data_IF_355339403676
#
_entry.id   IF_355339403676
#
_cell.length_a   1.000
_cell.length_b   1.000
_cell.length_c   1.000
_cell.angle_alpha   90.00
_cell.angle_beta   90.00
_cell.angle_gamma   90.00
#
_symmetry.space_group_name_H-M   'P 1'
#
loop_
_entity.id
_entity.type
_entity.pdbx_description
1 polymer ?
#
# COMPACT_ATOMS: atom_id res chain seq x y z
N UNK A 1 -33.13 -47.54 -39.94
CA UNK A 1 -32.64 -48.59 -38.92
C UNK A 1 -31.25 -48.25 -38.47
N UNK A 2 -31.07 -48.15 -37.17
CA UNK A 2 -30.26 -47.85 -36.58
C UNK A 2 -29.24 -46.39 -36.83
N UNK A 3 -29.21 -45.45 -36.44
CA UNK A 3 -27.76 -44.45 -36.35
C UNK A 3 -27.47 -44.54 -35.23
N UNK A 4 -25.76 -45.33 -34.81
CA UNK A 4 -26.07 -45.17 -33.58
C UNK A 4 -25.21 -43.46 -33.29
N UNK A 5 -25.67 -42.68 -32.53
CA UNK A 5 -24.73 -41.39 -31.89
C UNK A 5 -24.04 -41.87 -30.88
N UNK A 6 -22.84 -42.41 -30.87
CA UNK A 6 -21.39 -42.41 -29.82
C UNK A 6 -21.59 -40.88 -28.81
N UNK A 7 -22.14 -40.93 -27.55
CA UNK A 7 -21.92 -39.36 -26.88
C UNK A 7 -20.16 -39.10 -26.87
N UNK A 8 -20.05 -38.03 -27.62
CA UNK A 8 -19.19 -37.48 -27.28
C UNK A 8 -18.97 -36.41 -26.30
N UNK A 9 -19.14 -36.66 -25.07
CA UNK A 9 -19.45 -36.01 -23.90
C UNK A 9 -19.33 -36.25 -22.71
N UNK A 10 -17.57 -37.21 -23.21
CA UNK A 10 -17.10 -37.25 -21.73
C UNK A 10 -15.58 -36.67 -21.80
N UNK A 11 -15.10 -35.92 -22.94
CA UNK A 11 -13.86 -35.46 -23.07
C UNK A 11 -13.82 -34.02 -23.18
N UNK A 12 -15.03 -33.02 -22.68
CA UNK A 12 -14.49 -31.86 -22.31
C UNK A 12 -14.36 -31.20 -20.52
N UNK A 13 -14.46 -32.26 -19.71
CA UNK A 13 -14.64 -31.99 -18.65
C UNK A 13 -12.91 -32.23 -17.63
N UNK A 14 -11.93 -32.69 -18.93
CA UNK A 14 -10.49 -33.17 -18.54
C UNK A 14 -9.87 -31.66 -18.22
N UNK A 15 -10.04 -30.91 -18.73
CA UNK A 15 -9.44 -29.32 -19.31
C UNK A 15 -9.61 -28.50 -17.81
N UNK A 16 -10.51 -28.39 -17.09
CA UNK A 16 -10.96 -27.45 -15.98
C UNK A 16 -10.17 -27.60 -14.93
N UNK A 17 -9.14 -27.76 -14.34
CA UNK A 17 -8.96 -28.06 -13.14
C UNK A 17 -7.46 -27.88 -13.16
N UNK A 18 -7.29 -26.49 -13.33
CA UNK A 18 -6.27 -25.48 -12.71
C UNK A 18 -6.64 -24.15 -12.40
N UNK A 19 -8.09 -23.99 -11.80
CA UNK A 19 -8.09 -23.07 -11.31
C UNK A 19 -6.61 -23.12 -9.96
N UNK A 20 -5.72 -22.77 -9.93
CA UNK A 20 -4.41 -22.08 -8.76
C UNK A 20 -5.59 -21.17 -7.85
N UNK A 21 -6.29 -21.92 -6.88
CA UNK A 21 -6.27 -21.22 -6.12
C UNK A 21 -5.55 -19.94 -5.40
N UNK A 22 -5.52 -19.07 -5.16
CA UNK A 22 -4.21 -18.16 -4.68
C UNK A 22 -3.65 -18.56 -3.74
N UNK A 23 -2.38 -18.72 -3.59
CA UNK A 23 -1.82 -18.68 -2.03
C UNK A 23 -2.05 -17.56 -1.67
N UNK A 24 -1.98 -16.98 -0.34
CA UNK A 24 -1.97 -16.31 0.51
C UNK A 24 -1.34 -15.09 0.29
N UNK A 25 0.20 -16.35 0.32
CA UNK A 25 1.37 -15.14 -0.43
C UNK A 25 1.61 -15.01 -1.35
N UNK A 26 0.80 -15.43 -2.74
CA UNK A 26 0.78 -14.81 -3.79
C UNK A 26 -0.50 -13.18 -3.93
N UNK A 27 -0.94 -13.50 -3.63
CA UNK A 27 -2.18 -12.18 -2.90
C UNK A 27 -1.47 -11.46 -1.83
N UNK A 28 -0.09 -11.30 -1.25
CA UNK A 28 0.28 -10.52 -0.89
C UNK A 28 1.28 -9.67 -1.36
N UNK A 29 2.34 -10.89 -2.21
CA UNK A 29 2.96 -10.09 -2.59
C UNK A 29 2.48 -9.17 -3.70
N UNK A 30 1.05 -9.97 -4.39
CA UNK A 30 0.57 -8.89 -5.63
C UNK A 30 -0.01 -7.63 -4.74
N UNK A 31 -0.39 -7.50 -3.35
CA UNK A 31 -0.59 -6.21 -3.06
C UNK A 31 0.01 -5.51 -2.95
N UNK A 32 1.23 -6.31 -2.16
CA UNK A 32 2.56 -5.01 -1.55
C UNK A 32 3.58 -4.76 -2.69
N UNK A 33 3.78 -5.36 -3.48
CA UNK A 33 4.37 -5.66 -4.92
C UNK A 33 4.07 -4.79 -6.31
N UNK A 34 2.79 -4.87 -6.00
CA UNK A 34 2.31 -4.22 -7.46
C UNK A 34 1.11 -3.27 -7.15
N UNK A 35 0.15 -3.40 -5.84
CA UNK A 35 -0.52 -2.35 -5.62
C UNK A 35 -0.07 -1.12 -4.26
N UNK A 36 0.09 -0.76 -3.87
CA UNK A 36 1.23 -0.54 -2.52
C UNK A 36 2.16 0.62 -3.58
N UNK A 37 2.90 -0.55 -4.28
CA UNK A 37 3.85 0.45 -4.94
C UNK A 37 3.20 1.05 -6.22
N UNK A 38 2.01 0.71 -6.90
CA UNK A 38 1.35 1.34 -8.03
C UNK A 38 1.04 2.92 -7.35
N UNK A 39 0.37 2.52 -6.32
CA UNK A 39 -0.33 3.88 -5.43
C UNK A 39 0.35 4.56 -5.34
N UNK A 40 1.61 4.04 -4.38
CA UNK A 40 2.51 5.36 -3.73
C UNK A 40 3.61 6.14 -5.19
N UNK A 41 3.83 5.47 -6.11
CA UNK A 41 4.58 5.86 -7.15
C UNK A 41 3.46 6.84 -7.96
N UNK A 42 2.13 6.75 -7.91
CA UNK A 42 1.29 7.36 -8.60
C UNK A 42 1.01 8.70 -8.05
N UNK A 43 1.04 8.56 -6.51
CA UNK A 43 0.72 9.70 -5.33
C UNK A 43 1.56 10.32 -4.81
N UNK A 44 2.81 10.21 -5.76
CA UNK A 44 3.69 10.79 -4.60
C UNK A 44 3.76 12.43 -5.17
N UNK A 45 3.65 13.27 -5.52
CA UNK A 45 3.15 14.50 -6.00
C UNK A 45 1.84 14.73 -5.49
N UNK A 46 1.28 14.44 -5.36
CA UNK A 46 -0.37 14.48 -4.58
C UNK A 46 0.13 14.74 -3.04
N UNK A 47 0.63 13.89 -2.91
CA UNK A 47 1.14 13.07 -0.79
C UNK A 47 1.53 14.45 -0.64
N UNK A 48 2.76 15.10 -1.21
CA UNK A 48 3.71 16.14 -0.72
C UNK A 48 2.93 17.48 -1.00
N UNK A 49 2.04 17.45 -2.16
CA UNK A 49 1.58 18.68 -2.22
C UNK A 49 0.16 18.85 -1.02
N UNK A 50 -0.53 17.74 -0.51
CA UNK A 50 -1.01 17.74 0.59
C UNK A 50 -0.79 17.78 1.39
N UNK A 51 0.70 17.41 1.67
CA UNK A 51 1.30 18.12 3.06
C UNK A 51 1.49 19.41 3.34
N UNK A 52 1.31 20.25 2.35
CA UNK A 52 1.76 21.51 2.78
C UNK A 52 0.57 22.31 3.61
N UNK A 53 -0.92 21.90 3.08
CA UNK A 53 -1.74 23.24 4.04
C UNK A 53 -3.46 22.05 3.98
N UNK A 54 -3.49 20.65 5.10
CA UNK A 54 -4.25 19.83 5.24
C UNK A 54 -5.72 20.61 4.98
N UNK A 55 -6.06 21.89 5.52
CA UNK A 55 -7.30 22.32 5.28
C UNK A 55 -7.77 22.94 4.03
N UNK A 56 -6.72 22.95 3.22
CA UNK A 56 -7.24 23.33 1.34
C UNK A 56 -7.90 22.26 0.96
N UNK A 57 -8.73 22.27 0.43
CA UNK A 57 -9.47 21.26 -0.24
C UNK A 57 -9.73 19.89 0.48
N UNK A 58 -10.61 20.22 1.35
CA UNK A 58 -10.39 18.86 2.57
C UNK A 58 -11.23 17.43 1.88
N UNK A 59 -11.98 17.58 1.23
CA UNK A 59 -12.48 16.32 0.59
C UNK A 59 -11.22 15.48 -0.14
N UNK A 60 -10.63 15.79 -1.15
CA UNK A 60 -9.67 15.98 -1.91
C UNK A 60 -8.54 15.09 -0.88
N UNK A 61 -8.36 15.70 0.08
CA UNK A 61 -7.07 14.95 1.12
C UNK A 61 -8.10 14.07 2.10
N UNK A 62 -9.23 13.98 2.43
CA UNK A 62 -9.62 12.80 2.91
C UNK A 62 -9.58 12.02 2.44
N UNK A 63 -9.84 11.83 1.15
CA UNK A 63 -9.50 10.95 0.23
C UNK A 63 -8.37 10.62 -0.27
N UNK A 64 -7.68 11.24 -0.23
CA UNK A 64 -6.30 10.65 0.09
C UNK A 64 -5.63 9.98 0.73
N UNK A 65 -6.10 10.44 2.46
CA UNK A 65 -5.86 10.23 3.46
C UNK A 65 -6.82 8.66 3.73
N UNK A 66 -7.87 8.04 3.67
CA UNK A 66 -8.31 7.36 3.55
C UNK A 66 -7.93 6.15 2.86
N UNK A 67 -7.28 6.56 1.36
CA UNK A 67 -6.33 5.51 0.58
C UNK A 67 -5.11 5.03 1.11
N UNK A 68 -4.52 6.03 1.51
CA UNK A 68 -3.02 5.98 2.50
C UNK A 68 -3.11 4.76 3.28
N UNK A 69 -4.40 5.54 4.37
CA UNK A 69 -4.31 4.80 5.43
C UNK A 69 -4.47 3.36 5.04
N UNK A 70 -5.52 2.79 4.17
CA UNK A 70 -5.69 1.16 3.69
C UNK A 70 -4.56 0.40 3.63
N UNK A 71 -3.80 1.65 2.16
CA UNK A 71 -3.11 0.72 1.91
C UNK A 71 -1.72 0.64 2.51
N UNK A 72 -1.19 1.58 3.32
CA UNK A 72 -0.84 0.71 4.49
C UNK A 72 -0.79 -0.12 5.59
N UNK A 73 -1.69 0.39 6.24
CA UNK A 73 -2.35 -0.49 7.44
C UNK A 73 -1.91 -2.11 6.84
N UNK A 74 -2.58 -2.46 5.64
CA UNK A 74 -3.53 -3.30 5.24
C UNK A 74 -1.83 -4.36 4.95
N UNK A 75 -0.69 -3.08 4.06
CA UNK A 75 0.60 -3.59 4.20
C UNK A 75 1.67 -4.16 5.01
N UNK A 76 1.23 -3.01 6.21
CA UNK A 76 1.82 -3.19 7.68
C UNK A 76 1.51 -4.71 8.17
N UNK A 77 0.02 -4.87 8.28
CA UNK A 77 -0.24 -6.12 8.60
C UNK A 77 0.48 -7.57 8.07
N UNK A 78 -0.11 -7.46 6.78
CA UNK A 78 0.31 -8.54 5.68
C UNK A 78 1.90 -8.78 6.10
N UNK A 79 2.76 -7.94 5.75
CA UNK A 79 4.17 -8.19 6.12
C UNK A 79 4.62 -8.35 7.57
N UNK A 80 4.15 -7.62 8.26
CA UNK A 80 4.32 -8.08 10.20
C UNK A 80 3.99 -9.80 9.77
N UNK A 81 3.11 -10.39 9.16
CA UNK A 81 2.56 -11.74 9.19
C UNK A 81 3.38 -12.95 8.61
N UNK A 82 4.14 -11.94 7.56
CA UNK A 82 4.89 -13.21 6.55
C UNK A 82 6.32 -12.50 7.01
N UNK A 83 6.54 -11.59 7.36
CA UNK A 83 8.39 -11.54 7.71
C UNK A 83 8.85 -10.42 9.59
N UNK A 84 7.74 -11.03 9.87
CA UNK A 84 7.46 -10.51 11.72
C UNK A 84 8.46 -8.40 11.82
N UNK A 85 8.80 -8.24 10.56
CA UNK A 85 8.69 -6.79 10.64
C UNK A 85 8.33 -6.39 9.28
N UNK A 86 7.55 -5.36 8.90
CA UNK A 86 6.72 -4.72 7.85
C UNK A 86 7.64 -4.51 7.07
N UNK A 87 8.64 -3.07 7.63
CA UNK A 87 9.88 -2.68 6.72
C UNK A 87 10.93 -3.89 6.46
N UNK A 88 11.24 -4.96 6.98
CA UNK A 88 11.84 -5.84 6.39
C UNK A 88 11.05 -6.83 5.18
N UNK A 89 9.48 -6.67 5.45
CA UNK A 89 9.03 -7.36 4.35
C UNK A 89 8.99 -5.94 3.48
N UNK A 90 8.78 -5.20 2.99
CA UNK A 90 9.08 -3.88 2.10
C UNK A 90 10.75 -4.29 1.20
N UNK A 91 11.25 -4.52 2.17
CA UNK A 91 13.11 -5.13 1.77
C UNK A 91 13.04 -5.82 0.75
N UNK A 92 12.45 -7.12 0.94
CA UNK A 92 12.14 -7.97 0.23
C UNK A 92 11.55 -8.13 -0.38
N UNK A 93 10.70 -7.63 -0.85
CA UNK A 93 9.71 -7.01 -1.89
C UNK A 93 10.12 -5.89 -2.80
N UNK A 94 11.21 -5.58 -2.53
CA UNK A 94 12.22 -5.12 -4.10
C UNK A 94 11.85 -3.70 -3.86
N UNK A 95 11.59 -3.14 -3.17
CA UNK A 95 11.11 -1.49 -2.89
C UNK A 95 12.05 -0.62 -3.03
N UNK A 96 12.86 0.00 -3.88
CA UNK A 96 13.49 1.33 -4.30
C UNK A 96 13.66 2.43 -3.42
N UNK A 97 14.54 3.47 -3.12
CA UNK A 97 14.60 4.68 -3.15
C UNK A 97 13.64 5.74 -3.27
N UNK A 98 12.84 5.83 -4.13
CA UNK A 98 11.58 6.28 -4.65
C UNK A 98 10.62 5.51 -4.09
N UNK A 99 10.10 4.20 -4.02
CA UNK A 99 8.91 3.91 -3.24
C UNK A 99 9.35 4.06 -1.80
N UNK A 100 10.04 4.12 -1.29
CA UNK A 100 10.78 3.98 0.05
C UNK A 100 10.25 5.24 0.72
N UNK A 101 10.62 6.29 -0.32
CA UNK A 101 11.05 7.63 -0.01
C UNK A 101 9.66 8.22 -0.14
N UNK A 102 8.26 7.55 -0.60
CA UNK A 102 6.55 8.01 -1.03
C UNK A 102 6.53 7.68 0.43
N UNK A 103 6.51 6.25 0.72
CA UNK A 103 5.84 5.56 1.98
C UNK A 103 6.76 6.41 2.74
N UNK A 104 7.33 6.94 3.16
CA UNK A 104 8.16 8.03 4.35
C UNK A 104 6.85 9.12 4.12
N UNK A 105 6.61 9.86 3.13
CA UNK A 105 5.85 10.91 2.73
C UNK A 105 4.57 10.89 3.05
N UNK A 106 3.92 9.26 3.20
CA UNK A 106 2.51 8.90 3.51
C UNK A 106 2.47 9.13 4.68
N UNK A 107 3.57 8.54 5.30
CA UNK A 107 3.03 8.34 6.62
C UNK A 107 3.29 9.89 7.33
N UNK A 108 4.06 10.74 7.02
CA UNK A 108 3.96 12.34 7.37
C UNK A 108 2.74 13.16 7.23
N UNK A 109 1.93 12.58 5.54
CA UNK A 109 1.21 12.71 5.47
C UNK A 109 -0.57 12.54 6.36
N UNK A 110 -0.28 11.40 6.41
CA UNK A 110 -1.61 10.62 7.60
C UNK A 110 -1.25 11.40 9.23
N UNK A 111 -0.17 11.40 9.52
CA UNK A 111 0.14 11.99 10.82
C UNK A 111 -0.05 13.73 11.10
N UNK A 112 -0.07 14.12 9.87
CA UNK A 112 -0.25 15.64 9.76
C UNK A 112 -1.69 15.67 9.66
N UNK A 113 -2.06 15.11 8.51
CA UNK A 113 -3.74 15.00 8.46
C UNK A 113 -4.47 15.00 10.07
N UNK A 114 -3.94 13.80 10.87
CA UNK A 114 -4.89 13.31 11.89
C UNK A 114 -4.94 14.13 12.89
N UNK A 115 -3.74 14.95 12.92
CA UNK A 115 -3.46 16.54 13.72
C UNK A 115 -3.98 17.66 13.58
N UNK A 116 -4.15 17.71 12.44
CA UNK A 116 -4.70 19.09 11.88
C UNK A 116 -6.39 19.25 11.45
N UNK A 117 -6.76 17.98 10.78
CA UNK A 117 -8.12 18.42 10.33
C UNK A 117 -9.43 18.43 11.22
N UNK A 118 -10.04 18.98 10.32
CA UNK A 118 -11.51 19.77 11.45
C UNK A 118 -12.34 19.80 10.62
N UNK A 119 -13.64 19.93 10.91
CA UNK A 119 -15.06 19.64 11.40
C UNK A 119 -15.46 18.34 10.66
N UNK A 120 -16.26 18.05 10.25
CA UNK A 120 -16.95 16.47 9.99
C UNK A 120 -16.01 15.20 9.89
N UNK A 121 -14.83 15.74 9.03
CA UNK A 121 -13.80 14.63 8.81
C UNK A 121 -13.08 13.83 10.30
N UNK A 122 -12.85 15.12 11.00
CA UNK A 122 -12.38 15.25 12.48
C UNK A 122 -13.07 14.18 13.12
N UNK A 123 -14.67 14.20 13.43
CA UNK A 123 -15.56 13.46 14.07
C UNK A 123 -15.40 12.61 13.11
N UNK A 124 -15.15 11.36 12.21
CA UNK A 124 -14.80 10.34 11.52
C UNK A 124 -13.70 9.73 12.12
N UNK A 125 -12.58 10.21 12.38
CA UNK A 125 -11.67 9.59 12.71
C UNK A 125 -12.06 8.73 13.88
N UNK A 126 -11.68 7.55 13.68
CA UNK A 126 -11.91 6.17 15.32
C UNK A 126 -10.19 6.12 15.75
N UNK A 127 -10.59 5.97 17.41
CA UNK A 127 -9.50 5.80 18.09
C UNK A 127 -8.11 5.24 17.36
N UNK A 128 -8.84 4.10 17.28
CA UNK A 128 -8.17 2.74 16.32
C UNK A 128 -7.48 3.26 15.34
N UNK A 129 -8.38 4.28 14.32
CA UNK A 129 -7.10 5.05 13.06
C UNK A 129 -5.99 5.95 13.39
N UNK A 130 -6.59 6.76 14.81
CA UNK A 130 -5.27 8.00 15.25
C UNK A 130 -4.38 6.78 15.69
N UNK A 131 -4.15 5.59 16.65
CA UNK A 131 -3.29 5.01 16.87
C UNK A 131 -2.49 3.98 15.63
N UNK A 132 -3.22 3.97 15.06
CA UNK A 132 -2.53 2.99 13.71
C UNK A 132 -1.31 4.47 12.92
N UNK A 133 -2.14 5.25 12.95
CA UNK A 133 -1.43 6.32 12.41
C UNK A 133 0.10 7.13 12.91
N UNK A 134 -0.55 7.13 14.48
CA UNK A 134 0.91 7.06 14.95
C UNK A 134 2.27 6.28 15.27
N UNK A 135 1.63 4.76 14.85
CA UNK A 135 2.24 3.88 15.27
C UNK A 135 2.99 3.74 13.98
N UNK A 136 2.41 3.52 12.53
CA UNK A 136 3.04 4.12 11.66
C UNK A 136 3.89 5.00 11.33
N UNK A 137 3.84 6.71 11.60
CA UNK A 137 4.68 7.24 11.88
C UNK A 137 6.15 7.01 12.44
N UNK A 138 5.29 6.76 13.94
CA UNK A 138 6.53 6.09 14.58
C UNK A 138 7.82 5.37 13.94
N UNK A 139 7.48 4.33 12.96
CA UNK A 139 8.20 3.14 12.47
C UNK A 139 9.01 4.07 11.28
N UNK A 140 8.59 5.20 10.49
CA UNK A 140 8.99 6.13 9.88
C UNK A 140 10.56 5.91 9.76
N UNK A 141 11.20 6.01 11.28
CA UNK A 141 12.63 5.95 11.31
C UNK A 141 13.58 4.51 10.58
N UNK A 142 12.78 3.21 10.59
CA UNK A 142 13.08 2.43 9.87
C UNK A 142 12.86 1.96 8.64
N UNK A 143 11.92 3.13 8.29
CA UNK A 143 11.38 3.41 6.54
C UNK A 143 12.80 4.29 6.19
N UNK A 144 13.21 5.03 6.58
CA UNK A 144 14.58 6.52 6.78
C UNK A 144 15.82 5.39 6.25
N UNK A 145 15.51 4.35 6.92
CA UNK A 145 17.06 4.26 7.60
C UNK A 145 17.08 2.78 6.17
N UNK A 146 15.99 2.12 5.71
CA UNK A 146 15.93 1.07 4.52
C UNK A 146 15.61 1.61 3.37
N UNK A 147 15.67 3.34 3.15
CA UNK A 147 15.71 3.72 2.10
C UNK A 147 17.12 4.50 1.70
N UNK A 148 17.83 4.96 2.77
CA UNK A 148 19.06 5.59 2.72
C UNK A 148 20.04 4.35 3.07
N UNK A 149 19.73 3.03 2.95
CA UNK A 149 20.67 2.17 2.59
C UNK A 149 20.28 1.39 1.07
N UNK A 150 20.00 2.14 0.18
CA UNK A 150 19.45 2.01 -1.41
C UNK A 150 20.03 2.61 -2.21
N UNK A 151 20.44 2.59 -3.94
CA UNK A 151 20.62 3.51 -4.48
C UNK A 151 20.28 4.85 -4.70
N UNK A 152 21.25 5.71 -4.37
CA UNK A 152 20.54 6.89 -3.75
C UNK A 152 20.14 8.23 -5.38
N UNK A 153 20.28 7.20 -6.77
CA UNK A 153 20.60 8.36 -8.03
C UNK A 153 18.95 9.22 -8.00
N UNK A 154 17.99 8.75 -7.82
CA UNK A 154 16.70 9.05 -7.03
C UNK A 154 16.50 10.19 -6.42
N UNK A 155 17.91 10.16 -5.22
CA UNK A 155 17.19 11.42 -4.59
C UNK A 155 17.15 12.91 -5.53
N UNK A 156 18.36 12.60 -6.34
CA UNK A 156 18.54 14.18 -7.32
C UNK A 156 17.09 14.52 -7.76
N UNK A 157 16.18 13.72 -7.56
CA UNK A 157 14.25 14.70 -8.26
C UNK A 157 13.15 14.29 -7.89
N UNK A 158 13.42 13.82 -6.37
CA UNK A 158 12.83 13.95 -5.53
C UNK A 158 13.15 14.57 -4.06
N UNK A 159 11.55 15.20 -3.82
CA UNK A 159 11.64 15.76 -2.07
C UNK A 159 11.88 14.84 -1.09
N UNK A 160 12.72 14.81 -0.19
CA UNK A 160 13.08 13.81 0.87
C UNK A 160 12.46 13.65 1.75
N UNK A 161 11.90 12.92 2.19
CA UNK A 161 11.50 12.44 3.50
C UNK A 161 11.82 12.80 4.67
N UNK A 162 11.98 13.60 5.45
CA UNK A 162 13.00 13.64 6.45
C UNK A 162 12.32 13.59 8.00
#
# INVERSE_FOLDING_TARGET
MKITLIPILILSCLLLTSCKASTDKEDIDNYVKVDLKNYATDNYRLIIEANKNVNNEPALKNSLFNNSYVKLETSRSLLNEEYSDWVKGLDKNGYDYGDLNTICWMTVFMENYVNNVEGPYKSQLKDETLNDVHSLYGERQKIIKLRDSKDKTARNFVEVCE
#
